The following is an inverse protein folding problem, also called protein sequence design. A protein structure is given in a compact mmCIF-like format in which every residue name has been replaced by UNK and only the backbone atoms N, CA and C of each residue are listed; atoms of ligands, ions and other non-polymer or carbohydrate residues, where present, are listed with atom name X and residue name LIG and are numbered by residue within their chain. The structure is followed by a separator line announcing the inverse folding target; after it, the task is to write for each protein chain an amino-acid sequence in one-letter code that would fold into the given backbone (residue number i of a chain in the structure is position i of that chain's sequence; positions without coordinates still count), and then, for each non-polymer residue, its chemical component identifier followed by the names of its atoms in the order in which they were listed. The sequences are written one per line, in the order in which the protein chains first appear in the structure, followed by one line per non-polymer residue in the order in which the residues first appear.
data_IF_022488560280
#
_entry.id   IF_022488560280
#
_cell.length_a   1.000
_cell.length_b   1.000
_cell.length_c   1.000
_cell.angle_alpha   90.00
_cell.angle_beta   90.00
_cell.angle_gamma   90.00
#
_symmetry.space_group_name_H-M   'P 1'
#
loop_
_entity.id
_entity.type
_entity.pdbx_description
1 polymer ?
#
# COMPACT_ATOMS: atom_id res chain seq x y z
N UNK A 1 20.70 -3.26 17.39
CA UNK A 1 21.12 -4.12 16.33
C UNK A 1 20.73 -5.28 16.46
N UNK A 2 19.85 -5.75 15.48
CA UNK A 2 19.50 -7.62 15.40
C UNK A 2 20.30 -7.83 14.93
N UNK A 3 20.70 -9.09 15.40
CA UNK A 3 21.43 -9.92 14.73
C UNK A 3 20.47 -10.74 13.37
N UNK A 4 21.87 -11.00 12.38
CA UNK A 4 20.86 -11.80 11.37
C UNK A 4 20.17 -12.82 12.12
N UNK A 5 18.55 -12.67 11.67
CA UNK A 5 17.81 -14.08 11.96
C UNK A 5 18.18 -15.03 11.32
N UNK A 6 18.61 -16.35 12.35
CA UNK A 6 18.85 -17.41 11.16
C UNK A 6 16.87 -18.40 10.52
N UNK A 7 17.51 -18.30 9.03
CA UNK A 7 16.31 -17.98 8.30
C UNK A 7 16.00 -19.68 8.38
N UNK A 8 17.17 -20.10 8.11
CA UNK A 8 17.17 -21.54 7.85
C UNK A 8 16.53 -22.39 9.01
N UNK A 9 16.49 -22.13 10.39
CA UNK A 9 16.22 -22.74 11.98
C UNK A 9 14.46 -21.84 11.68
N UNK A 10 14.45 -20.79 11.62
CA UNK A 10 13.20 -20.29 11.17
C UNK A 10 12.16 -21.03 10.08
N UNK A 11 12.48 -21.36 9.12
CA UNK A 11 12.25 -21.84 8.04
C UNK A 11 12.41 -23.21 6.97
N UNK A 12 12.39 -23.91 8.18
CA UNK A 12 13.45 -25.29 7.55
C UNK A 12 11.96 -25.77 6.09
N UNK A 13 11.10 -25.68 6.00
CA UNK A 13 9.87 -26.21 5.00
C UNK A 13 10.32 -24.84 4.07
N UNK A 14 10.99 -23.95 4.22
CA UNK A 14 10.22 -23.13 2.91
C UNK A 14 10.88 -23.74 1.49
N UNK A 15 10.09 -22.91 0.52
CA UNK A 15 10.19 -23.61 -0.80
C UNK A 15 11.27 -23.20 -1.59
N UNK A 16 11.74 -21.94 -1.26
CA UNK A 16 13.06 -21.42 -1.50
C UNK A 16 13.42 -19.99 -0.60
N UNK A 17 14.99 -19.81 -0.61
CA UNK A 17 15.02 -18.93 0.36
C UNK A 17 14.62 -17.97 0.41
N UNK A 18 13.79 -16.89 1.13
CA UNK A 18 12.96 -15.82 1.12
C UNK A 18 13.76 -14.24 1.26
N UNK A 19 15.27 -14.61 1.53
CA UNK A 19 16.67 -13.51 1.56
C UNK A 19 16.53 -13.29 0.02
N UNK A 20 16.46 -14.14 -0.80
CA UNK A 20 16.86 -14.57 -2.21
C UNK A 20 18.60 -14.29 -1.87
N UNK A 21 19.28 -14.48 -1.66
CA UNK A 21 20.75 -14.23 -1.08
C UNK A 21 21.24 -12.36 -1.15
N UNK A 22 20.44 -11.96 -0.42
CA UNK A 22 20.31 -10.27 -0.15
C UNK A 22 20.93 -10.88 1.50
N UNK A 23 21.43 -9.40 1.92
CA UNK A 23 21.88 -9.08 2.80
C UNK A 23 21.65 -7.91 3.48
N UNK A 24 21.37 -7.27 4.55
CA UNK A 24 20.53 -5.80 4.78
C UNK A 24 21.35 -5.17 4.40
N UNK A 25 22.85 -4.92 4.04
CA UNK A 25 23.96 -4.03 3.10
C UNK A 25 23.72 -4.17 1.93
N UNK A 26 23.37 -5.36 1.25
CA UNK A 26 22.95 -5.42 0.13
C UNK A 26 21.83 -4.64 -0.43
N UNK A 27 20.47 -5.10 0.41
CA UNK A 27 19.19 -4.90 0.34
C UNK A 27 19.56 -2.88 0.52
N UNK A 28 19.98 -2.68 1.37
CA UNK A 28 20.26 -1.26 1.15
C UNK A 28 20.81 -0.22 0.26
N UNK A 29 21.83 -1.33 -0.78
CA UNK A 29 22.65 -0.71 -1.88
C UNK A 29 21.22 -0.92 -3.00
N UNK A 30 20.00 -1.16 -3.24
CA UNK A 30 19.19 -1.88 -4.42
C UNK A 30 18.56 -0.49 -4.42
N UNK A 31 18.95 -0.49 -6.01
CA UNK A 31 18.28 1.32 -6.57
C UNK A 31 16.77 0.74 -6.89
N UNK A 32 16.07 2.31 -6.81
CA UNK A 32 14.63 2.64 -7.38
C UNK A 32 14.93 2.15 -8.56
N UNK A 33 13.66 1.45 -9.77
CA UNK A 33 13.58 1.02 -10.95
C UNK A 33 13.91 2.41 -11.67
N UNK A 34 14.37 2.58 -12.73
CA UNK A 34 14.49 4.01 -13.60
C UNK A 34 12.91 4.53 -13.75
N UNK A 35 12.54 5.43 -14.14
CA UNK A 35 11.12 5.92 -14.62
C UNK A 35 11.57 5.87 -15.71
N UNK A 36 10.25 4.62 -16.61
CA UNK A 36 9.79 5.05 -17.89
C UNK A 36 9.64 6.55 -18.46
N UNK A 37 9.61 6.45 -19.66
CA UNK A 37 9.03 7.75 -20.47
C UNK A 37 8.00 7.73 -20.12
N UNK A 38 7.12 9.70 -19.40
CA UNK A 38 6.26 9.83 -19.42
C UNK A 38 5.58 9.07 -18.53
N UNK A 39 6.02 8.53 -17.11
CA UNK A 39 5.82 8.14 -15.84
C UNK A 39 5.20 9.51 -14.97
N UNK A 40 6.00 10.52 -14.73
CA UNK A 40 5.62 11.25 -14.04
C UNK A 40 4.49 12.00 -14.89
N UNK A 41 4.54 12.37 -15.76
CA UNK A 41 3.14 13.14 -16.80
C UNK A 41 2.09 12.20 -17.02
N UNK A 42 2.53 11.11 -16.80
CA UNK A 42 0.78 10.26 -16.60
C UNK A 42 -0.11 10.01 -15.45
N UNK A 43 0.82 10.10 -14.63
CA UNK A 43 0.45 9.85 -13.01
C UNK A 43 -0.33 11.09 -12.83
N UNK A 44 0.10 12.06 -13.59
CA UNK A 44 -0.16 13.58 -12.68
C UNK A 44 -1.50 13.53 -13.69
N UNK A 45 -2.13 13.25 -14.89
CA UNK A 45 -3.13 13.08 -16.13
C UNK A 45 -3.75 12.49 -15.38
N UNK A 46 -3.46 10.95 -14.73
CA UNK A 46 -4.46 10.08 -14.04
C UNK A 46 -5.35 11.04 -12.92
N UNK A 47 -4.06 11.93 -12.01
CA UNK A 47 -4.78 12.74 -10.59
C UNK A 47 -5.59 13.62 -11.19
N UNK A 48 -5.42 14.04 -12.39
CA UNK A 48 -6.02 15.67 -13.17
C UNK A 48 -7.63 15.06 -13.41
N UNK A 49 -7.46 13.70 -13.91
CA UNK A 49 -8.99 13.07 -14.65
C UNK A 49 -9.64 12.29 -13.28
N UNK A 50 -9.33 11.98 -12.09
CA UNK A 50 -9.36 11.60 -10.98
C UNK A 50 -10.31 12.57 -9.81
N UNK A 51 -9.93 13.82 -10.20
CA UNK A 51 -10.00 15.27 -9.18
C UNK A 51 -11.20 15.82 -9.82
N UNK A 52 -11.56 15.38 -11.09
CA UNK A 52 -12.63 15.88 -12.12
C UNK A 52 -13.58 14.84 -11.61
N UNK A 53 -13.84 13.73 -11.05
CA UNK A 53 -15.05 12.73 -11.01
C UNK A 53 -14.93 13.03 -9.11
N UNK A 54 -16.25 13.67 -9.07
CA UNK A 54 -17.41 13.77 -7.11
C UNK A 54 -17.08 12.12 -6.35
N UNK A 55 -16.23 12.00 -5.86
CA UNK A 55 -16.25 10.80 -4.66
C UNK A 55 -17.73 10.59 -4.38
N UNK A 56 -18.71 11.72 -4.12
CA UNK A 56 -19.72 11.63 -3.68
C UNK A 56 -20.30 10.24 -2.86
N UNK A 57 -19.78 10.41 -1.57
CA UNK A 57 -19.40 9.41 -0.49
C UNK A 57 -21.28 9.18 -0.26
N UNK A 58 -21.70 7.97 -0.08
CA UNK A 58 -22.76 7.83 0.96
C UNK A 58 -22.91 6.79 2.13
N UNK A 59 -23.37 7.55 3.47
CA UNK A 59 -23.51 6.88 4.37
C UNK A 59 -24.55 5.44 4.73
N UNK A 60 -24.14 4.46 4.34
CA UNK A 60 -24.93 3.48 4.22
C UNK A 60 -25.50 3.09 5.65
N UNK A 61 -24.48 2.43 6.88
CA UNK A 61 -24.78 2.61 7.61
C UNK A 61 -23.89 3.36 9.20
N UNK A 62 -24.45 3.39 9.89
CA UNK A 62 -23.51 3.71 11.21
C UNK A 62 -23.59 2.83 12.85
N UNK A 63 -22.43 2.68 13.09
CA UNK A 63 -22.43 2.18 14.61
C UNK A 63 -21.38 3.24 15.45
N UNK A 64 -21.58 2.68 16.69
CA UNK A 64 -21.16 3.36 17.69
C UNK A 64 -19.95 1.77 18.27
N UNK A 65 -18.54 2.10 18.75
CA UNK A 65 -18.25 1.00 19.64
C UNK A 65 -16.97 2.20 20.18
N UNK A 66 -17.21 2.19 21.43
CA UNK A 66 -16.62 2.82 22.66
C UNK A 66 -16.55 4.48 21.84
N UNK A 67 -15.45 4.91 22.04
CA UNK A 67 -14.73 6.23 21.39
C UNK A 67 -14.99 6.30 20.08
N UNK A 68 -15.61 5.58 19.20
CA UNK A 68 -15.41 5.69 17.36
C UNK A 68 -16.62 5.52 17.06
N UNK A 69 -16.99 6.18 16.07
CA UNK A 69 -18.02 5.86 15.37
C UNK A 69 -17.31 5.19 13.74
N UNK A 70 -18.42 4.12 13.94
CA UNK A 70 -17.89 3.38 12.46
C UNK A 70 -18.82 3.63 11.30
N UNK A 71 -18.80 4.20 10.23
CA UNK A 71 -19.74 3.88 9.32
C UNK A 71 -19.13 2.83 8.18
N UNK A 72 -20.38 2.39 7.76
CA UNK A 72 -19.80 1.65 6.31
C UNK A 72 -20.11 2.95 4.99
N UNK A 73 -19.22 3.10 4.34
CA UNK A 73 -19.61 4.08 3.46
C UNK A 73 -19.69 3.68 1.72
N UNK A 74 -20.51 4.40 0.89
CA UNK A 74 -20.27 3.62 -0.82
C UNK A 74 -19.27 5.05 -1.40
N UNK A 75 -18.16 5.30 -2.15
CA UNK A 75 -18.17 6.44 -2.89
C UNK A 75 -17.75 6.00 -4.34
N UNK A 76 -16.61 7.25 -5.11
CA UNK A 76 -16.88 7.18 -6.32
C UNK A 76 -15.96 6.05 -6.90
N UNK A 77 -15.13 5.56 -7.61
CA UNK A 77 -13.65 5.76 -7.88
C UNK A 77 -13.57 6.27 -9.58
N UNK A 78 -12.24 6.04 -9.97
CA UNK A 78 -11.35 7.30 -10.64
C UNK A 78 -12.44 6.74 -12.06
N UNK A 79 -12.61 5.36 -12.49
CA UNK A 79 -13.78 4.85 -13.73
C UNK A 79 -14.97 4.67 -13.36
N UNK A 80 -15.92 5.58 -12.20
CA UNK A 80 -16.98 5.43 -11.94
C UNK A 80 -17.29 4.32 -11.27
N UNK A 81 -17.12 3.38 -10.92
CA UNK A 81 -17.55 1.98 -10.42
C UNK A 81 -17.89 2.76 -8.83
N UNK A 82 -18.67 1.88 -8.77
CA UNK A 82 -19.14 2.49 -6.61
C UNK A 82 -18.76 1.26 -6.07
N UNK A 83 -17.89 1.85 -5.03
CA UNK A 83 -16.66 0.93 -4.31
C UNK A 83 -17.12 1.49 -2.52
N UNK A 84 -17.30 0.07 -1.70
CA UNK A 84 -17.30 0.34 -0.55
C UNK A 84 -16.31 0.65 0.54
N UNK A 85 -15.96 1.12 1.31
CA UNK A 85 -14.88 1.53 2.42
C UNK A 85 -15.90 1.16 3.88
N UNK A 86 -15.23 1.31 5.40
CA UNK A 86 -15.25 1.44 6.31
C UNK A 86 -15.06 3.16 6.47
N UNK A 87 -15.51 3.91 6.91
CA UNK A 87 -14.99 5.36 7.57
C UNK A 87 -15.16 5.18 9.39
N UNK A 88 -13.88 5.51 9.99
CA UNK A 88 -14.22 5.26 11.51
C UNK A 88 -13.64 7.17 11.47
N UNK A 89 -14.27 7.50 12.81
CA UNK A 89 -14.04 8.56 13.33
C UNK A 89 -14.25 8.65 14.86
N UNK A 90 -13.70 9.68 15.69
CA UNK A 90 -13.82 9.71 16.87
C UNK A 90 -15.13 10.27 17.21
N UNK A 91 -15.78 9.86 18.26
CA UNK A 91 -17.14 10.42 18.73
C UNK A 91 -17.39 11.63 18.81
N UNK A 92 -16.12 12.31 19.80
CA UNK A 92 -15.62 13.28 20.52
C UNK A 92 -14.73 14.27 19.77
N UNK A 93 -15.04 15.51 19.07
CA UNK A 93 -13.66 16.35 19.11
C UNK A 93 -13.86 16.31 17.15
N UNK A 94 -13.03 17.11 17.18
CA UNK A 94 -12.83 17.26 15.53
C UNK A 94 -11.14 16.00 15.18
N UNK A 95 -11.39 15.64 14.23
CA UNK A 95 -10.05 14.68 13.59
C UNK A 95 -8.73 15.63 13.74
N UNK A 96 -7.63 15.22 13.87
CA UNK A 96 -6.49 16.19 13.66
C UNK A 96 -5.52 15.70 12.02
N UNK A 97 -6.31 14.26 11.49
CA UNK A 97 -5.78 13.74 10.77
C UNK A 97 -6.93 12.83 9.82
N UNK A 98 -7.07 12.83 8.22
CA UNK A 98 -7.72 11.76 7.58
C UNK A 98 -6.36 10.67 7.56
N UNK A 99 -6.91 8.91 7.59
CA UNK A 99 -5.62 8.17 7.44
C UNK A 99 -6.48 7.61 6.23
N UNK A 100 -5.67 7.24 5.04
CA UNK A 100 -6.11 6.21 4.15
C UNK A 100 -5.45 5.33 4.52
N UNK A 101 -6.34 4.26 4.75
CA UNK A 101 -5.78 2.92 5.41
C UNK A 101 -5.91 2.03 4.80
N UNK A 102 -5.17 1.75 4.02
CA UNK A 102 -5.10 0.24 2.63
C UNK A 102 -4.38 -0.92 3.39
N UNK A 103 -5.20 -2.17 2.26
CA UNK A 103 -5.11 -3.64 2.41
C UNK A 103 -4.55 -4.41 2.13
N UNK A 104 -3.60 -5.47 2.13
CA UNK A 104 -2.91 -6.42 1.28
C UNK A 104 -4.18 -7.41 0.80
N UNK A 105 -3.28 -8.16 -0.25
CA UNK A 105 -4.22 -9.30 -0.89
C UNK A 105 -4.70 -9.90 -0.45
N UNK A 106 -4.73 -10.10 1.08
CA UNK A 106 -6.09 -10.95 2.12
C UNK A 106 -7.23 -10.13 1.77
N UNK A 107 -7.41 -8.94 1.16
CA UNK A 107 -8.48 -8.32 1.57
C UNK A 107 -8.91 -7.93 2.68
N UNK A 108 -10.20 -7.53 3.55
CA UNK A 108 -10.68 -6.61 4.70
C UNK A 108 -11.88 -7.00 4.99
N UNK A 109 -12.20 -7.66 5.88
CA UNK A 109 -13.55 -7.72 6.34
C UNK A 109 -14.01 -6.67 7.44
N UNK A 110 -13.23 -6.23 8.28
CA UNK A 110 -12.90 -5.07 9.65
C UNK A 110 -12.01 -4.11 9.23
N UNK A 111 -12.16 -3.10 10.05
CA UNK A 111 -11.38 -1.75 10.75
C UNK A 111 -10.34 -2.46 11.16
N UNK A 112 -9.20 -2.06 11.47
CA UNK A 112 -7.85 -2.49 12.19
C UNK A 112 -7.76 -1.23 12.91
N UNK A 113 -7.73 -0.51 13.63
CA UNK A 113 -7.57 0.41 14.61
C UNK A 113 -6.04 0.16 15.02
N UNK A 114 -5.49 -0.54 15.19
CA UNK A 114 -4.02 -0.56 15.59
C UNK A 114 -2.67 0.72 15.38
N UNK A 115 -3.24 1.29 14.16
CA UNK A 115 -2.45 2.09 13.50
C UNK A 115 -2.99 3.30 13.52
N UNK A 116 -4.24 3.53 14.10
CA UNK A 116 -4.93 5.05 13.91
C UNK A 116 -5.25 5.32 15.45
N UNK A 117 -4.67 6.54 15.62
CA UNK A 117 -4.65 7.49 16.77
C UNK A 117 -6.39 8.11 17.14
N UNK A 118 -6.42 7.82 18.37
CA UNK A 118 -7.92 8.70 19.11
C UNK A 118 -8.60 9.59 18.46
N UNK A 119 -7.74 10.45 18.19
CA UNK A 119 -8.00 11.63 17.52
C UNK A 119 -7.70 12.20 15.73
N UNK A 120 -7.98 10.61 15.01
CA UNK A 120 -8.08 10.35 14.09
C UNK A 120 -8.78 10.32 12.98
N UNK A 121 -9.35 10.61 12.23
CA UNK A 121 -10.56 9.33 11.28
C UNK A 121 -9.09 8.98 10.01
N UNK A 122 -10.31 8.00 10.04
CA UNK A 122 -9.72 6.79 9.11
C UNK A 122 -10.45 6.10 8.19
N UNK A 123 -10.31 6.46 6.93
CA UNK A 123 -11.16 5.46 5.63
C UNK A 123 -10.20 4.11 5.59
N UNK A 124 -10.75 3.15 5.49
CA UNK A 124 -10.42 1.71 5.33
C UNK A 124 -10.80 1.41 3.92
N UNK A 125 -10.31 1.88 3.02
CA UNK A 125 -11.35 1.11 1.58
C UNK A 125 -10.86 -0.60 1.88
N UNK A 126 -12.18 -0.75 1.05
CA UNK A 126 -11.56 -1.95 0.08
C UNK A 126 -11.68 -1.84 -1.29
N UNK A 127 -10.34 -2.75 -1.42
CA UNK A 127 -9.52 -2.19 -3.42
C UNK A 127 -11.42 -3.22 -3.82
N UNK A 128 -11.27 -2.94 -5.52
CA UNK A 128 -12.09 -3.08 -6.26
C UNK A 128 -11.87 -4.73 -6.39
N UNK A 129 -12.79 -5.75 -6.74
CA UNK A 129 -12.73 -6.88 -6.84
C UNK A 129 -12.41 -7.82 -5.62
N UNK A 130 -11.99 -7.11 -4.39
CA UNK A 130 -11.43 -7.61 -3.02
C UNK A 130 -11.92 -7.79 -1.84
N UNK A 131 -11.69 -8.38 -1.20
CA UNK A 131 -12.72 -8.20 0.25
C UNK A 131 -14.23 -8.49 0.19
N UNK A 132 -14.42 -8.53 1.69
CA UNK A 132 -15.76 -8.76 1.60
C UNK A 132 -16.97 -7.44 1.47
N UNK A 133 -16.70 -6.34 0.71
CA UNK A 133 -17.30 -5.56 0.42
C UNK A 133 -17.18 -5.47 -1.44
N UNK A 134 -16.47 -5.75 -1.73
CA UNK A 134 -16.38 -5.25 -3.13
C UNK A 134 -16.18 -6.71 -3.79
N UNK A 135 -16.36 -7.88 -3.17
CA UNK A 135 -15.85 -9.21 -4.31
C UNK A 135 -16.71 -8.74 -5.62
N UNK A 136 -15.66 -8.98 -6.56
CA UNK A 136 -15.69 -8.78 -7.90
C UNK A 136 -16.22 -7.47 -8.18
N UNK A 137 -16.49 -6.74 -7.73
CA UNK A 137 -16.77 -5.02 -8.24
C UNK A 137 -15.74 -4.42 -9.13
N UNK A 138 -15.79 -4.51 -10.15
CA UNK A 138 -14.70 -3.80 -11.15
C UNK A 138 -13.58 -4.39 -11.13
N UNK A 139 -13.26 -5.04 -11.19
CA UNK A 139 -12.17 -6.38 -11.37
C UNK A 139 -12.37 -7.74 -10.65
N UNK A 140 -11.81 -9.06 -10.91
CA UNK A 140 -11.41 -10.19 -10.54
C UNK A 140 -11.57 -10.45 -9.03
N UNK A 141 -12.21 -11.53 -8.55
CA UNK A 141 -12.00 -11.98 -6.97
C UNK A 141 -10.88 -12.39 -6.83
N UNK A 142 -10.72 -12.91 -7.71
CA UNK A 142 -9.22 -14.20 -7.77
C UNK A 142 -8.09 -13.24 -7.49
N UNK A 143 -7.14 -13.06 -6.56
CA UNK A 143 -5.66 -12.72 -6.53
C UNK A 143 -4.77 -12.92 -7.50
N UNK A 144 -5.17 -13.84 -7.97
CA UNK A 144 -3.40 -14.35 -9.31
C UNK A 144 -4.24 -13.74 -10.52
N UNK A 145 -5.85 -13.86 -10.67
CA UNK A 145 -6.50 -12.88 -12.07
C UNK A 145 -6.65 -11.74 -11.80
N UNK A 146 -6.93 -10.96 -10.25
CA UNK A 146 -6.87 -9.61 -10.03
C UNK A 146 -5.49 -9.12 -10.64
N UNK A 147 -4.54 -9.65 -10.39
CA UNK A 147 -3.10 -8.64 -10.44
C UNK A 147 -2.53 -8.48 -11.50
N UNK A 148 -3.12 -9.09 -12.60
CA UNK A 148 -2.83 -9.40 -14.19
C UNK A 148 -4.04 -8.55 -14.73
N UNK A 149 -5.16 -8.47 -14.19
CA UNK A 149 -6.15 -7.91 -15.18
C UNK A 149 -6.33 -6.56 -15.93
N UNK A 150 -5.92 -6.46 -17.12
CA UNK A 150 -6.10 -5.06 -17.67
C UNK A 150 -4.43 -4.26 -18.02
N UNK A 151 -3.63 -5.75 -17.67
CA UNK A 151 -2.07 -5.20 -17.77
C UNK A 151 -1.75 -4.52 -18.86
N UNK A 152 -2.39 -5.19 -20.20
CA UNK A 152 -2.27 -4.80 -21.71
C UNK A 152 -2.53 -3.34 -21.20
N UNK A 153 -2.88 -2.76 -21.26
CA UNK A 153 -3.93 -1.29 -20.76
C UNK A 153 -3.69 -0.58 -19.86
N UNK A 154 -2.99 0.34 -19.96
CA UNK A 154 -2.37 1.29 -18.63
C UNK A 154 -3.81 2.21 -17.99
N UNK A 155 -4.45 2.21 -18.89
CA UNK A 155 -5.59 3.19 -18.35
C UNK A 155 -6.91 2.14 -17.47
N UNK A 156 -6.56 0.71 -17.51
CA UNK A 156 -7.29 -0.31 -17.66
C UNK A 156 -6.85 -1.57 -16.75
N UNK A 157 -5.92 -1.40 -16.42
CA UNK A 157 -5.07 -2.17 -15.14
C UNK A 157 -5.23 -1.90 -14.03
N UNK A 158 -5.43 -3.25 -13.51
CA UNK A 158 -6.03 -2.79 -12.25
C UNK A 158 -5.45 -2.15 -10.83
N UNK A 159 -4.12 -2.71 -10.91
CA UNK A 159 -3.18 -2.12 -9.93
C UNK A 159 -3.11 -0.54 -9.72
N UNK A 160 -3.06 0.35 -11.24
CA UNK A 160 -3.23 1.40 -11.43
C UNK A 160 -4.41 1.67 -11.20
N UNK A 161 -6.11 1.19 -11.03
CA UNK A 161 -7.34 1.44 -10.62
C UNK A 161 -7.13 1.57 -9.46
N UNK A 162 -6.91 0.45 -8.58
CA UNK A 162 -6.70 -0.09 -7.63
C UNK A 162 -5.38 1.77 -6.65
N UNK A 163 -4.75 2.13 -7.18
CA UNK A 163 -3.93 3.71 -6.85
C UNK A 163 -4.74 4.59 -6.50
N UNK A 164 -5.44 4.52 -7.94
CA UNK A 164 -6.32 6.07 -7.91
C UNK A 164 -7.70 6.03 -7.37
N UNK A 165 -8.11 4.33 -6.50
CA UNK A 165 -9.18 4.91 -5.75
C UNK A 165 -8.96 5.45 -4.53
N UNK A 166 -7.54 4.95 -3.91
CA UNK A 166 -7.08 5.69 -3.01
C UNK A 166 -7.44 7.31 -2.57
N UNK A 167 -7.45 8.15 -4.15
CA UNK A 167 -7.41 9.17 -3.82
C UNK A 167 -9.10 9.48 -4.31
N UNK A 168 -9.76 8.83 -4.77
CA UNK A 168 -11.29 8.88 -4.47
C UNK A 168 -12.01 8.57 -2.79
N UNK A 169 -10.93 7.55 -2.30
CA UNK A 169 -11.19 7.51 -0.71
C UNK A 169 -11.11 8.86 -0.51
N UNK A 170 -9.54 8.99 -0.29
CA UNK A 170 -8.96 10.61 0.23
C UNK A 170 -10.24 11.59 0.08
N UNK A 171 -10.88 11.47 -0.67
CA UNK A 171 -12.06 12.48 -1.23
C UNK A 171 -12.68 12.37 -0.50
N UNK A 172 -13.43 11.01 -0.25
CA UNK A 172 -14.56 10.93 0.63
C UNK A 172 -13.98 11.16 2.05
N UNK A 173 -13.07 11.10 2.67
CA UNK A 173 -12.75 11.83 3.76
C UNK A 173 -13.14 13.02 4.11
N UNK A 174 -12.54 13.38 3.43
CA UNK A 174 -12.59 15.32 3.06
C UNK A 174 -13.44 15.70 3.33
N UNK A 175 -14.66 15.27 2.22
CA UNK A 175 -15.99 15.88 1.44
C UNK A 175 -17.19 15.19 3.39
N UNK A 176 -16.76 14.26 3.90
CA UNK A 176 -17.41 13.88 5.33
C UNK A 176 -16.77 14.39 6.91
N UNK A 177 -16.18 14.39 6.71
CA UNK A 177 -14.82 14.56 8.06
C UNK A 177 -14.40 16.11 8.16
N UNK A 178 -14.64 16.73 6.92
CA UNK A 178 -13.97 18.04 6.61
C UNK A 178 -12.97 18.01 5.96
N UNK A 179 -11.64 19.41 6.15
CA UNK A 179 -10.48 19.63 5.41
C UNK A 179 -9.59 19.31 6.71
N UNK A 180 -9.05 17.91 6.37
CA UNK A 180 -7.81 17.42 7.44
C UNK A 180 -6.36 17.20 6.67
N UNK A 181 -5.47 17.48 7.03
CA UNK A 181 -4.21 17.06 6.29
C UNK A 181 -4.34 15.27 6.10
N UNK A 182 -3.76 14.94 4.72
CA UNK A 182 -4.00 13.02 4.91
C UNK A 182 -2.89 12.34 5.10
N UNK A 183 -2.52 11.39 5.88
CA UNK A 183 -1.62 9.99 6.15
C UNK A 183 -1.84 8.77 5.19
N UNK A 184 -1.31 8.54 4.35
CA UNK A 184 -1.17 7.06 3.66
C UNK A 184 -1.12 5.73 4.76
N UNK A 185 -1.58 4.63 4.93
CA UNK A 185 -1.10 3.07 5.56
C UNK A 185 -1.36 2.50 4.75
N UNK A 186 -0.15 1.81 4.34
CA UNK A 186 -0.53 0.57 3.51
C UNK A 186 0.15 -0.75 3.82
N UNK A 187 -0.77 -2.09 3.77
CA UNK A 187 0.45 -3.45 3.93
C UNK A 187 0.59 -3.89 2.61
N UNK A 188 1.00 -4.44 2.27
CA UNK A 188 1.45 -5.46 0.82
C UNK A 188 1.38 -4.73 -0.04
N UNK A 189 -0.04 -5.49 -0.59
CA UNK A 189 -0.54 -5.12 -1.88
C UNK A 189 -1.04 -3.14 -1.48
N UNK A 190 -1.37 -2.98 -0.48
CA UNK A 190 -1.88 -1.51 -0.09
C UNK A 190 -0.50 -0.92 0.10
N UNK A 191 0.41 -1.47 0.33
CA UNK A 191 1.44 -0.42 0.25
C UNK A 191 2.34 -0.26 -0.63
N UNK A 192 2.24 -1.06 -1.77
CA UNK A 192 2.83 -0.86 -2.99
C UNK A 192 1.60 0.24 -3.86
N UNK A 193 0.45 0.06 -3.48
CA UNK A 193 -0.30 0.88 -4.16
C UNK A 193 -0.62 2.61 -3.55
N UNK A 194 -0.49 2.53 -2.03
CA UNK A 194 -0.40 3.89 -1.30
C UNK A 194 1.02 4.62 -2.06
N UNK A 195 2.64 3.64 -2.14
CA UNK A 195 3.05 4.32 -2.44
C UNK A 195 3.27 4.87 -3.81
N UNK A 196 2.24 4.47 -4.74
CA UNK A 196 1.89 4.76 -6.17
C UNK A 196 1.12 6.22 -6.03
N UNK A 197 0.29 6.29 -5.32
CA UNK A 197 -1.12 6.87 -5.29
C UNK A 197 -0.29 8.52 -4.27
N UNK A 198 0.30 8.19 -3.47
CA UNK A 198 0.77 9.01 -2.33
C UNK A 198 1.54 10.25 -3.17
N UNK A 199 1.77 10.30 -3.77
CA UNK A 199 3.47 11.51 -4.33
C UNK A 199 2.54 11.99 -5.24
N UNK A 200 1.34 12.21 -5.61
CA UNK A 200 0.18 12.95 -6.22
C UNK A 200 -1.11 13.13 -5.95
N UNK A 201 -0.95 12.98 -4.46
CA UNK A 201 -2.28 14.28 -3.36
C UNK A 201 -1.61 14.89 -2.48
N UNK A 202 -1.72 16.28 -2.94
CA UNK A 202 -1.30 17.71 -2.32
C UNK A 202 -1.43 17.70 -0.68
N UNK A 203 -2.67 16.67 -0.45
CA UNK A 203 -2.96 16.75 0.86
C UNK A 203 -2.12 15.82 1.94
N UNK A 204 -1.48 14.75 1.00
CA UNK A 204 -0.72 14.17 1.52
C UNK A 204 0.56 14.33 2.60
N UNK A 205 0.61 13.92 3.83
CA UNK A 205 1.45 14.74 4.72
C UNK A 205 2.59 14.07 5.37
N UNK A 206 2.45 12.76 5.16
CA UNK A 206 3.12 11.80 5.62
C UNK A 206 2.46 10.29 5.37
N UNK A 207 3.53 9.01 5.40
CA UNK A 207 3.06 7.57 5.00
C UNK A 207 3.67 6.85 5.86
N UNK A 208 2.78 5.77 6.10
CA UNK A 208 3.58 4.30 6.66
C UNK A 208 3.00 2.97 5.51
N UNK A 209 4.24 2.67 5.03
CA UNK A 209 4.46 1.54 4.28
C UNK A 209 5.10 0.08 4.58
N UNK A 210 4.39 -0.98 5.04
CA UNK A 210 4.45 -2.24 5.15
C UNK A 210 4.90 -2.93 4.62
N UNK A 211 6.13 -4.12 4.43
CA UNK A 211 6.32 -5.02 3.06
C UNK A 211 5.86 -4.73 1.78
N UNK A 212 5.96 -3.48 1.28
CA UNK A 212 5.28 -2.85 0.15
C UNK A 212 5.56 -3.49 -1.08
N UNK A 213 4.57 -3.86 -1.91
CA UNK A 213 4.97 -4.80 -3.07
C UNK A 213 5.13 -3.35 -4.42
N UNK A 214 5.26 -4.69 -5.71
CA UNK A 214 5.38 -3.48 -6.83
C UNK A 214 6.10 -2.43 -7.05
N UNK A 215 7.44 -2.78 -5.97
CA UNK A 215 9.00 -2.02 -6.31
C UNK A 215 9.73 -2.65 -6.95
N UNK A 216 10.40 -2.43 -7.81
CA UNK A 216 11.48 -2.73 -8.90
C UNK A 216 11.11 -4.11 -9.29
N UNK A 217 10.48 -3.83 -10.62
CA UNK A 217 9.90 -4.99 -11.21
C UNK A 217 11.23 -5.62 -11.71
N UNK A 218 12.00 -5.00 -12.44
CA UNK A 218 12.74 -5.85 -13.06
C UNK A 218 13.42 -7.05 -12.29
N UNK A 219 13.90 -6.32 -11.08
CA UNK A 219 14.16 -7.89 -9.85
C UNK A 219 13.40 -8.69 -9.77
N UNK A 220 11.93 -8.20 -9.18
CA UNK A 220 10.79 -8.49 -8.67
C UNK A 220 10.61 -10.05 -10.00
N UNK A 221 10.39 -9.53 -11.15
CA UNK A 221 10.41 -10.38 -12.42
C UNK A 221 11.54 -11.16 -12.79
N UNK A 222 12.59 -11.20 -12.09
CA UNK A 222 13.90 -12.36 -12.31
C UNK A 222 13.78 -13.33 -11.43
N UNK A 223 12.85 -13.31 -10.15
CA UNK A 223 12.99 -14.20 -9.13
C UNK A 223 11.55 -15.36 -8.75
N UNK A 224 11.23 -16.10 -8.83
CA UNK A 224 10.21 -16.73 -8.23
C UNK A 224 9.32 -16.15 -6.99
N UNK A 225 8.03 -16.33 -6.77
CA UNK A 225 7.61 -16.01 -5.28
C UNK A 225 6.25 -16.97 -5.08
N UNK A 226 5.81 -16.68 -3.70
CA UNK A 226 4.69 -16.92 -3.63
C UNK A 226 3.17 -16.36 -3.57
N UNK A 227 3.93 -14.68 -3.94
CA UNK A 227 2.67 -14.26 -3.70
C UNK A 227 1.80 -14.07 -5.19
N UNK A 228 1.23 -12.71 -5.00
CA UNK A 228 0.30 -12.22 -6.39
C UNK A 228 1.52 -12.08 -7.70
N UNK A 229 2.27 -12.02 -7.46
CA UNK A 229 3.63 -11.34 -8.40
C UNK A 229 3.91 -12.66 -8.89
N UNK A 230 4.02 -13.94 -8.93
CA UNK A 230 4.07 -14.93 -9.80
C UNK A 230 2.96 -14.95 -10.25
N UNK A 231 2.38 -14.50 -10.81
CA UNK A 231 1.33 -14.73 -11.70
C UNK A 231 1.78 -13.86 -12.76
N UNK A 232 1.86 -12.23 -12.22
CA UNK A 232 2.78 -11.07 -13.18
C UNK A 232 3.91 -11.92 -13.73
N UNK A 233 4.71 -12.36 -13.29
CA UNK A 233 5.87 -12.87 -13.70
C UNK A 233 5.65 -14.17 -14.45
N UNK A 234 4.75 -14.82 -14.57
CA UNK A 234 4.10 -16.02 -15.26
C UNK A 234 3.66 -15.42 -16.87
N UNK A 235 3.28 -14.06 -16.66
CA UNK A 235 2.48 -13.25 -17.80
C UNK A 235 3.51 -12.89 -18.98
N UNK A 236 4.53 -12.40 -17.85
CA UNK A 236 5.38 -11.13 -18.50
C UNK A 236 6.46 -12.19 -19.25
N UNK A 237 7.34 -13.56 -18.54
CA UNK A 237 7.55 -14.75 -19.15
C UNK A 237 6.78 -15.19 -20.61
N UNK A 238 5.73 -14.90 -20.60
CA UNK A 238 5.03 -14.98 -21.96
C UNK A 238 4.51 -13.96 -22.98
N UNK A 239 4.53 -13.09 -22.42
CA UNK A 239 4.40 -11.75 -23.20
C UNK A 239 5.39 -11.06 -22.70
N UNK A 240 6.67 -10.92 -22.76
CA UNK A 240 7.98 -9.85 -22.76
C UNK A 240 7.63 -8.15 -22.78
N UNK A 241 6.76 -7.94 -23.92
CA UNK A 241 6.53 -6.65 -23.89
C UNK A 241 5.61 -6.26 -23.17
N UNK A 242 4.88 -6.35 -22.12
CA UNK A 242 4.27 -6.32 -20.78
C UNK A 242 5.11 -5.79 -20.04
N UNK A 243 6.50 -5.77 -20.06
CA UNK A 243 7.44 -5.85 -19.07
C UNK A 243 7.30 -3.87 -18.85
N UNK A 244 7.24 -3.21 -20.25
CA UNK A 244 7.94 -1.74 -20.06
C UNK A 244 6.37 -1.09 -19.45
N UNK A 245 4.99 -1.94 -19.82
CA UNK A 245 4.24 -1.70 -18.85
C UNK A 245 4.02 -1.77 -17.43
N UNK A 246 4.66 -2.66 -16.70
CA UNK A 246 4.72 -2.97 -15.50
C UNK A 246 5.87 -1.66 -14.46
N UNK A 247 6.62 -1.28 -15.60
CA UNK A 247 7.62 -0.22 -15.24
C UNK A 247 6.78 1.45 -14.94
N UNK A 248 5.52 1.19 -15.39
CA UNK A 248 4.93 2.22 -15.80
C UNK A 248 4.07 2.21 -13.73
N UNK A 249 4.07 0.68 -13.29
CA UNK A 249 3.19 0.81 -11.97
C UNK A 249 4.10 0.21 -11.24
N UNK A 250 5.94 0.84 -11.01
CA UNK A 250 6.68 0.60 -10.34
C UNK A 250 6.51 1.76 -9.26
N UNK A 251 6.53 0.98 -7.84
CA UNK A 251 6.14 1.47 -6.43
C UNK A 251 8.09 2.33 -6.38
N UNK A 252 8.41 1.93 -6.45
CA UNK A 252 10.09 2.15 -6.33
C UNK A 252 10.39 3.60 -6.99
N UNK A 253 10.22 3.36 -8.15
CA UNK A 253 10.03 4.92 -9.08
C UNK A 253 8.95 5.96 -8.37
N UNK A 254 7.86 5.84 -8.52
CA UNK A 254 6.84 6.39 -7.52
C UNK A 254 7.50 7.36 -6.11
N UNK A 255 8.00 6.36 -5.16
CA UNK A 255 8.43 7.13 -4.06
C UNK A 255 9.82 7.91 -4.49
N UNK A 256 10.18 7.63 -5.41
CA UNK A 256 11.35 9.12 -5.70
C UNK A 256 10.50 10.61 -5.70
N UNK A 257 9.21 10.24 -5.90
CA UNK A 257 8.87 11.72 -6.07
C UNK A 257 8.34 11.93 -5.03
N UNK A 258 7.92 10.99 -4.00
CA UNK A 258 7.60 11.86 -2.06
C UNK A 258 8.72 12.71 -1.66
N UNK A 259 7.70 13.54 -0.72
CA UNK A 259 8.49 15.03 -0.73
C UNK A 259 8.11 15.22 0.79
N UNK A 260 7.55 13.88 1.80
CA UNK A 260 7.06 13.91 2.46
C UNK A 260 7.62 13.38 3.62
N UNK A 261 7.78 13.20 4.84
CA UNK A 261 8.07 12.10 6.03
C UNK A 261 7.46 10.63 5.80
N UNK A 262 8.06 9.68 5.77
CA UNK A 262 7.70 7.92 4.94
C UNK A 262 8.56 7.69 5.89
N UNK A 263 7.79 6.61 6.61
CA UNK A 263 8.54 5.81 6.96
C UNK A 263 7.73 3.90 5.97
N UNK A 264 9.05 3.16 6.17
CA UNK A 264 8.99 2.16 5.35
C UNK A 264 9.31 0.73 6.35
N UNK A 265 8.30 -0.13 6.69
CA UNK A 265 8.65 -1.21 7.08
C UNK A 265 8.93 -2.35 6.62
N UNK A 266 10.41 -2.87 5.65
CA UNK A 266 10.52 -3.61 5.12
C UNK A 266 11.74 -4.85 5.54
N UNK A 267 11.14 -5.90 5.11
CA UNK A 267 11.57 -7.33 5.79
C UNK A 267 13.00 -7.99 4.97
N UNK A 268 13.52 -8.73 5.75
CA UNK A 268 14.99 -9.16 5.24
C UNK A 268 14.68 -10.75 4.71
N UNK A 269 13.71 -11.14 4.77
CA UNK A 269 12.85 -12.72 4.47
C UNK A 269 12.01 -12.68 4.18
N UNK A 270 10.92 -12.87 2.89
CA UNK A 270 9.93 -12.75 2.63
C UNK A 270 9.55 -13.42 0.99
N UNK A 271 8.97 -14.54 1.24
CA UNK A 271 8.82 -15.32 -0.45
C UNK A 271 7.44 -15.22 -1.07
N UNK A 272 6.60 -14.19 -0.33
CA UNK A 272 5.34 -13.34 -1.03
C UNK A 272 5.81 -12.20 -1.67
N UNK A 273 6.20 -11.28 -1.37
CA UNK A 273 6.93 -9.60 -1.83
C UNK A 273 8.50 -10.04 -1.61
N UNK A 274 9.20 -10.09 -3.06
CA UNK A 274 10.52 -10.43 -2.17
C UNK A 274 11.32 -9.13 -1.89
N UNK A 275 12.53 -9.28 -0.86
CA UNK A 275 12.97 -8.14 0.00
C UNK A 275 13.54 -7.26 -0.79
N UNK A 276 14.03 -7.40 -2.26
CA UNK A 276 14.72 -6.07 -2.66
C UNK A 276 13.92 -5.16 -3.57
N UNK A 277 12.59 -5.81 -3.83
CA UNK A 277 11.56 -4.41 -4.33
C UNK A 277 10.67 -3.73 -2.91
N UNK A 278 10.63 -4.34 -2.05
CA UNK A 278 10.35 -3.66 -0.75
C UNK A 278 11.47 -2.61 -0.47
N UNK A 279 12.55 -3.22 -0.16
CA UNK A 279 13.89 -2.24 0.13
C UNK A 279 14.10 -1.18 -1.34
N UNK A 280 13.54 -1.63 -2.47
CA UNK A 280 13.81 -0.09 -3.73
C UNK A 280 13.44 0.58 -3.31
N UNK A 281 12.07 0.50 -2.70
CA UNK A 281 10.20 1.31 -2.26
C UNK A 281 11.17 2.47 -1.42
N UNK A 282 11.99 1.97 -0.26
CA UNK A 282 12.67 2.44 1.08
C UNK A 282 13.45 3.17 0.43
N UNK A 283 14.46 2.77 -0.34
CA UNK A 283 15.81 3.51 -1.27
C UNK A 283 15.41 5.01 -1.56
N UNK A 284 14.11 4.70 -2.21
CA UNK A 284 13.80 5.76 -3.20
C UNK A 284 13.38 7.02 -2.59
N UNK A 285 12.73 7.00 -1.05
CA UNK A 285 12.19 7.78 -0.35
C UNK A 285 13.28 8.41 0.32
N UNK A 286 13.38 9.72 0.05
CA UNK A 286 14.37 10.92 0.98
C UNK A 286 13.85 11.38 2.06
N UNK A 287 13.48 11.52 2.80
CA UNK A 287 13.17 11.81 4.02
C UNK A 287 12.34 10.46 4.82
N UNK A 288 13.45 9.18 4.80
CA UNK A 288 12.92 7.64 5.47
C UNK A 288 13.09 7.70 6.64
N UNK A 289 12.36 6.86 7.11
CA UNK A 289 12.24 6.01 8.60
C UNK A 289 12.55 4.80 8.27
N UNK A 290 13.20 4.00 8.21
CA UNK A 290 13.29 2.34 7.85
C UNK A 290 13.12 1.95 8.85
N UNK A 291 12.82 0.85 9.05
CA UNK A 291 11.78 -0.24 10.25
C UNK A 291 12.51 -1.80 9.79
N UNK A 292 13.41 -2.15 9.44
CA UNK A 292 14.35 -3.96 9.13
C UNK A 292 13.50 -4.37 10.17
N UNK A 293 12.11 -5.42 9.69
CA UNK A 293 11.55 -6.37 9.33
C UNK A 293 12.57 -7.83 9.63
N UNK A 294 12.60 -8.98 10.82
CA UNK A 294 13.43 -10.26 10.33
C UNK A 294 12.60 -10.64 9.00
N UNK A 295 11.60 -11.37 8.98
CA UNK A 295 10.67 -11.71 7.53
C UNK A 295 9.61 -10.83 7.74
N UNK A 296 8.80 -11.40 6.19
CA UNK A 296 7.28 -10.95 6.06
C UNK A 296 6.46 -11.81 5.68
N UNK A 297 5.10 -11.82 5.37
CA UNK A 297 4.19 -12.66 5.04
C UNK A 297 4.76 -14.42 5.94
N UNK A 298 4.93 -14.34 6.72
CA UNK A 298 5.60 -15.06 7.82
C UNK A 298 5.81 -15.31 9.07
N UNK A 299 5.17 -16.04 9.54
CA UNK A 299 5.12 -16.45 11.20
C UNK A 299 6.77 -17.16 11.98
N UNK A 300 7.14 -16.36 12.59
CA UNK A 300 8.79 -16.64 13.43
C UNK A 300 8.51 -16.17 14.61
N UNK A 301 9.12 -17.01 15.87
CA UNK A 301 9.84 -16.69 17.05
C UNK A 301 10.06 -15.33 16.93
N UNK A 302 8.93 -14.36 17.84
CA UNK A 302 8.53 -13.04 18.48
C UNK A 302 8.10 -12.84 17.47
N UNK A 303 7.46 -12.66 16.36
CA UNK A 303 6.58 -12.00 15.07
C UNK A 303 5.56 -11.03 16.03
N UNK A 304 4.83 -11.58 16.98
CA UNK A 304 3.97 -10.46 17.65
C UNK A 304 4.24 -9.64 18.19
N UNK A 305 5.39 -9.76 19.08
CA UNK A 305 6.40 -8.62 19.40
C UNK A 305 6.85 -7.59 18.65
N UNK A 306 7.37 -7.76 17.47
CA UNK A 306 7.92 -7.45 16.71
C UNK A 306 6.94 -7.02 15.78
N UNK A 307 5.30 -7.18 15.51
CA UNK A 307 4.06 -6.48 15.01
C UNK A 307 3.94 -5.09 15.84
N UNK A 308 3.97 -4.93 17.36
CA UNK A 308 2.96 -4.44 18.10
C UNK A 308 4.45 -3.47 18.00
N UNK A 309 5.46 -3.47 18.29
CA UNK A 309 6.23 -2.47 18.39
C UNK A 309 6.51 -1.45 17.03
N UNK A 310 6.31 -1.79 15.72
CA UNK A 310 6.40 -1.58 14.68
C UNK A 310 5.22 -0.86 14.73
N UNK A 311 4.13 -1.68 15.25
CA UNK A 311 2.70 -0.69 14.65
C UNK A 311 2.81 0.43 15.87
N UNK A 312 3.35 0.42 17.34
CA UNK A 312 3.53 1.81 18.04
C UNK A 312 4.66 2.63 17.35
N UNK A 313 5.64 2.03 16.88
CA UNK A 313 6.65 3.05 16.42
C UNK A 313 5.96 3.92 14.53
N UNK A 314 5.01 2.98 14.00
CA UNK A 314 4.07 3.57 13.19
C UNK A 314 3.32 4.47 13.41
N UNK A 315 2.47 4.49 14.37
CA UNK A 315 1.79 5.86 15.11
C UNK A 315 2.47 6.54 16.12
N UNK A 316 3.68 6.90 16.34
CA UNK A 316 4.62 7.65 16.87
C UNK A 316 5.07 8.13 15.49
N UNK A 317 5.83 7.96 14.69
CA UNK A 317 6.11 8.68 13.40
C UNK A 317 4.92 9.56 12.87
N UNK A 318 3.88 8.77 12.79
CA UNK A 318 2.53 9.81 12.14
C UNK A 318 2.49 11.18 13.17
N UNK A 319 2.35 10.78 13.99
CA UNK A 319 2.45 11.82 15.34
C UNK A 319 3.35 12.62 15.46
N UNK A 320 4.57 12.56 15.06
CA UNK A 320 5.88 13.71 14.79
C UNK A 320 5.75 14.45 13.42
N UNK A 321 5.02 13.63 12.55
CA UNK A 321 4.76 14.66 11.05
C UNK A 321 3.93 15.20 11.67
N UNK A 322 2.52 15.16 12.39
CA UNK A 322 1.63 16.48 12.68
C UNK A 322 1.93 17.02 13.57
N UNK A 323 3.08 16.83 14.90
CA UNK A 323 3.57 17.62 15.35
C UNK A 323 4.99 18.71 14.99
N UNK A 324 5.12 18.28 13.62
CA UNK A 324 5.68 19.13 12.78
C UNK A 324 5.32 20.05 12.08
N UNK A 325 4.53 20.13 12.09
CA UNK A 325 3.56 20.97 11.21
C UNK A 325 3.46 22.37 11.68
#
# INVERSE_FOLDING_TARGET
MTLPAPFDAWFPDAAFDGSYGFTLETLRAVRPAPPSPGFAERWSEWRDAARAVPSAPVVLSTRERRDRRISLIEHGSADGVRLRSWLVEPCEGEPRVGIVHSHGYGGRDRVELHRVPVDAAAIFPVARGLGALNTGVGAPAVRDEHVVAGLDDPDRYVVGLCARDLWLAADAVVELVGDVPLYYVGESFGGGIGALAAPWDDRCIGATFVVPTFGQYDLRMAVPCLGSGESQRALVLARPELREQLRLFDASTAAILLRVPVRVEAALWDQSVPPQGQFAVANAVADLELCVLPAGHAEYPGVGRVTIDARRAGVAHLQRVLDGR
#
